data_IF_524260773071
#
_entry.id   IF_524260773071
#
_cell.length_a   1.000
_cell.length_b   1.000
_cell.length_c   1.000
_cell.angle_alpha   90.00
_cell.angle_beta   90.00
_cell.angle_gamma   90.00
#
_symmetry.space_group_name_H-M   'P 1'
#
loop_
_entity.id
_entity.type
_entity.pdbx_description
1 polymer ?
#
# COMPACT_ATOMS: atom_id res chain seq x y z
N UNK A 1 -4.23 4.53 2.36
CA UNK A 1 -4.69 5.32 0.63
C UNK A 1 -5.65 6.58 1.17
N UNK A 2 -6.70 6.80 1.48
CA UNK A 2 -6.99 7.95 2.54
C UNK A 2 -5.95 8.96 2.95
N UNK A 3 -5.22 8.55 3.38
CA UNK A 3 -4.44 9.54 4.10
C UNK A 3 -3.18 10.30 3.28
N UNK A 4 -3.01 8.96 2.07
CA UNK A 4 -1.93 9.63 1.32
C UNK A 4 -2.35 10.13 0.14
N UNK A 5 -3.69 10.97 0.13
CA UNK A 5 -4.52 11.43 -1.33
C UNK A 5 -4.34 12.76 -0.03
N UNK A 6 -4.58 13.07 1.34
CA UNK A 6 -4.89 13.76 2.11
C UNK A 6 -3.44 14.60 2.39
N UNK A 7 -2.63 13.77 2.33
CA UNK A 7 -1.35 13.94 2.39
C UNK A 7 -0.87 14.21 4.00
N UNK A 8 -1.67 13.34 4.79
CA UNK A 8 -1.48 13.05 6.08
C UNK A 8 -0.50 12.11 7.00
N UNK A 9 0.63 12.58 6.63
CA UNK A 9 1.70 12.03 7.22
C UNK A 9 2.33 11.01 8.32
N UNK A 10 1.34 11.84 9.60
CA UNK A 10 0.52 11.27 10.36
C UNK A 10 0.29 9.91 10.49
N UNK A 11 -1.21 10.28 9.98
CA UNK A 11 -2.25 9.14 9.94
C UNK A 11 -1.81 8.08 9.12
N UNK A 12 -1.01 8.20 7.99
CA UNK A 12 -0.18 7.18 7.18
C UNK A 12 0.78 6.03 8.04
N UNK A 13 1.40 7.01 8.75
CA UNK A 13 2.69 6.53 9.27
C UNK A 13 2.08 5.68 10.46
N UNK A 14 0.94 5.83 11.31
CA UNK A 14 0.51 5.32 12.32
C UNK A 14 -0.05 4.05 12.23
N UNK A 15 -0.82 3.63 10.75
CA UNK A 15 -1.43 2.47 9.93
C UNK A 15 0.24 1.67 9.72
N UNK A 16 0.89 1.73 9.96
CA UNK A 16 2.38 0.77 9.55
C UNK A 16 2.68 0.32 10.45
N UNK A 17 3.43 -1.02 10.62
CA UNK A 17 3.28 -1.83 11.25
C UNK A 17 4.40 -1.15 12.22
N UNK A 18 5.16 -1.35 13.68
CA UNK A 18 5.82 -1.38 14.51
C UNK A 18 7.29 -1.08 13.66
N UNK A 19 7.71 -2.36 12.59
CA UNK A 19 8.38 -2.67 11.77
C UNK A 19 9.44 -1.91 11.34
N UNK A 20 8.11 -1.41 10.35
CA UNK A 20 8.61 0.14 9.60
C UNK A 20 8.24 1.45 10.12
N UNK A 21 7.51 1.32 11.59
CA UNK A 21 8.08 2.57 11.57
C UNK A 21 9.70 2.95 12.79
N UNK A 22 10.08 1.80 13.10
CA UNK A 22 11.22 1.73 13.39
C UNK A 22 12.48 2.17 12.12
N UNK A 23 11.74 1.49 11.23
CA UNK A 23 12.76 1.67 9.99
C UNK A 23 13.00 2.87 9.29
N UNK A 24 11.46 3.43 9.36
CA UNK A 24 11.53 5.03 9.11
C UNK A 24 11.55 6.18 10.20
N UNK A 25 11.39 6.02 11.31
CA UNK A 25 11.80 6.64 12.51
C UNK A 25 10.89 7.77 12.53
N UNK A 26 10.20 8.67 11.19
CA UNK A 26 9.60 9.95 11.15
C UNK A 26 8.09 9.56 10.42
N UNK A 27 7.40 10.15 10.67
CA UNK A 27 6.65 10.11 9.43
C UNK A 27 6.66 10.85 8.19
N UNK A 28 7.29 11.86 7.81
CA UNK A 28 7.71 12.44 6.84
C UNK A 28 8.85 11.56 6.35
N UNK A 29 9.70 11.08 6.67
CA UNK A 29 10.82 10.08 6.04
C UNK A 29 9.85 9.07 5.52
N UNK A 30 8.51 8.28 6.22
CA UNK A 30 8.00 7.40 5.53
C UNK A 30 6.84 8.33 3.92
N UNK A 31 6.67 8.91 4.15
CA UNK A 31 5.92 9.59 3.32
C UNK A 31 7.08 10.18 2.19
N UNK A 32 7.47 10.63 2.46
CA UNK A 32 8.71 10.63 0.77
C UNK A 32 9.24 9.46 0.45
N UNK A 33 9.80 8.57 1.40
CA UNK A 33 9.75 6.89 0.63
C UNK A 33 8.29 6.74 0.03
N UNK A 34 7.43 6.77 0.42
CA UNK A 34 6.14 6.54 -0.54
C UNK A 34 6.22 7.05 -1.78
N UNK A 35 6.19 8.65 -1.44
CA UNK A 35 6.38 9.44 -2.73
C UNK A 35 7.16 8.91 -3.88
N UNK A 36 8.08 8.81 -3.36
CA UNK A 36 9.23 8.68 -4.55
C UNK A 36 9.48 7.25 -5.33
N UNK A 37 8.91 6.42 -4.16
CA UNK A 37 8.88 4.83 -4.52
C UNK A 37 7.83 4.12 -5.11
N UNK A 38 6.19 5.06 -4.75
CA UNK A 38 5.31 3.96 -4.42
C UNK A 38 4.02 5.07 -5.01
N UNK A 39 4.54 6.02 -6.29
CA UNK A 39 3.83 6.84 -6.53
C UNK A 39 2.38 6.33 -7.01
N UNK A 40 2.15 5.12 -7.58
CA UNK A 40 0.71 4.44 -7.74
C UNK A 40 -0.45 4.62 -6.52
N UNK A 41 0.17 4.44 -5.26
CA UNK A 41 -0.57 4.02 -4.02
C UNK A 41 -0.11 6.00 -2.82
N UNK A 42 0.28 6.30 -3.65
CA UNK A 42 0.73 7.99 -3.08
C UNK A 42 -0.30 8.81 -3.54
N UNK A 43 -0.61 8.64 -4.95
CA UNK A 43 -1.71 9.52 -6.07
C UNK A 43 -1.87 8.46 -6.88
N UNK A 44 -3.32 7.47 -6.61
CA UNK A 44 -3.75 6.59 -7.47
C UNK A 44 -4.84 7.70 -8.25
N UNK A 45 -5.30 7.43 -9.55
CA UNK A 45 -6.28 7.93 -10.49
C UNK A 45 -7.29 7.22 -10.14
N UNK A 46 -7.49 5.77 -9.55
CA UNK A 46 -8.68 5.07 -9.02
C UNK A 46 -8.06 4.16 -8.42
N UNK A 47 -8.97 3.44 -7.68
CA UNK A 47 -8.75 2.31 -6.57
C UNK A 47 -9.88 1.52 -6.38
N UNK A 48 -9.57 0.29 -6.58
CA UNK A 48 -10.17 -0.97 -6.05
C UNK A 48 -10.04 -1.79 -5.25
N UNK A 49 -10.97 -2.16 -4.08
CA UNK A 49 -9.53 -3.25 -3.36
C UNK A 49 -11.14 -4.42 -3.57
N UNK A 50 -10.08 -5.06 -3.42
CA UNK A 50 -10.09 -6.43 -4.30
C UNK A 50 -10.41 -7.60 -3.06
N UNK A 51 -10.97 -8.71 -3.03
CA UNK A 51 -11.04 -9.59 -2.31
C UNK A 51 -9.66 -10.10 -1.14
N UNK A 52 -9.85 -10.20 0.09
CA UNK A 52 -8.64 -10.29 0.92
C UNK A 52 -8.13 -11.86 0.03
N UNK A 53 -6.62 -12.18 0.50
CA UNK A 53 -5.65 -13.14 -0.08
C UNK A 53 -4.99 -13.98 1.23
N UNK A 54 -4.33 -15.21 0.85
CA UNK A 54 -3.08 -15.30 1.94
C UNK A 54 -2.34 -15.31 1.02
N UNK A 55 -0.78 -14.93 0.80
CA UNK A 55 -0.22 -14.95 -0.05
C UNK A 55 1.21 -14.97 1.22
N UNK A 56 1.91 -16.18 0.86
CA UNK A 56 3.23 -16.76 1.48
C UNK A 56 2.70 -17.12 3.15
N UNK A 57 1.73 -17.03 3.37
CA UNK A 57 1.01 -17.27 4.76
C UNK A 57 0.63 -15.95 5.26
N UNK A 58 0.74 -15.14 4.88
CA UNK A 58 0.26 -13.74 5.58
C UNK A 58 -0.83 -13.43 4.73
N UNK A 59 -1.88 -12.59 5.47
CA UNK A 59 -2.91 -11.99 4.85
C UNK A 59 -2.28 -10.81 4.04
N UNK A 60 -2.74 -10.79 2.50
CA UNK A 60 -3.05 -9.88 1.81
C UNK A 60 -4.17 -8.74 1.63
N UNK A 61 -4.29 -7.46 1.28
CA UNK A 61 -4.91 -6.63 0.99
C UNK A 61 -5.08 -6.44 -0.93
N UNK A 62 -5.17 -7.00 -1.98
CA UNK A 62 -5.29 -6.36 -3.08
C UNK A 62 -5.95 -5.00 -3.25
N UNK A 63 -4.99 -4.31 -3.70
CA UNK A 63 -5.84 -3.24 -4.46
C UNK A 63 -5.75 -2.74 -6.09
N UNK A 64 -6.50 -3.13 -6.43
CA UNK A 64 -5.81 -2.25 -8.01
C UNK A 64 -6.23 -1.15 -8.36
N UNK A 65 -5.31 -0.07 -8.80
CA UNK A 65 -4.49 1.23 -8.59
C UNK A 65 -4.60 1.42 -10.23
N UNK A 66 -5.31 2.81 -10.63
CA UNK A 66 -4.69 3.72 -11.60
C UNK A 66 -3.55 4.15 -11.50
N UNK A 67 -2.28 4.55 -11.98
CA UNK A 67 -1.68 5.56 -11.48
C UNK A 67 -1.97 6.53 -12.14
N UNK A 68 -0.70 7.65 -12.29
CA UNK A 68 -1.22 9.03 -12.12
C UNK A 68 -1.09 9.26 -14.10
N UNK A 69 -0.51 8.29 -14.82
CA UNK A 69 -0.99 8.16 -16.47
C UNK A 69 -1.90 7.10 -16.79
N UNK A 70 -2.23 6.40 -15.65
CA UNK A 70 -3.74 5.54 -16.23
C UNK A 70 -3.28 4.02 -16.49
N UNK A 71 -2.14 4.00 -15.69
CA UNK A 71 -1.82 2.39 -16.21
C UNK A 71 -1.99 1.82 -14.69
N UNK A 72 -2.72 0.46 -14.92
CA UNK A 72 -2.89 -0.66 -14.15
C UNK A 72 -2.28 -0.84 -13.08
N UNK A 73 -1.81 -1.39 -12.06
CA UNK A 73 -1.22 -1.87 -11.18
C UNK A 73 -2.43 -2.33 -9.90
N UNK A 74 -1.60 -3.76 -9.50
CA UNK A 74 -1.75 -4.17 -8.37
C UNK A 74 -1.01 -3.76 -6.88
N UNK A 75 -1.88 -3.52 -6.17
CA UNK A 75 -0.48 -2.94 -4.89
C UNK A 75 -1.29 -4.24 -3.75
N UNK A 76 -0.29 -4.60 -3.46
CA UNK A 76 -0.59 -5.96 -2.55
C UNK A 76 -0.26 -5.63 -0.90
N UNK A 77 -0.63 -5.35 -0.11
CA UNK A 77 -0.60 -4.99 1.29
C UNK A 77 -1.06 -6.14 1.96
N UNK A 78 0.60 -6.25 2.66
CA UNK A 78 0.46 -7.51 3.51
C UNK A 78 0.38 -6.76 5.07
N UNK A 79 -0.66 -7.61 5.78
CA UNK A 79 -0.50 -6.93 6.95
C UNK A 79 -0.56 -7.71 8.07
N UNK A 80 0.08 -7.05 9.22
CA UNK A 80 0.02 -8.01 10.34
C UNK A 80 -0.57 -7.60 11.63
N UNK A 81 -1.09 -8.33 12.26
CA UNK A 81 -1.78 -8.47 13.28
C UNK A 81 -1.41 -7.94 13.94
N UNK A 82 -1.51 -7.20 15.22
CA UNK A 82 -1.28 -6.33 16.32
C UNK A 82 -1.50 -7.60 17.86
N UNK A 83 -0.63 -7.60 19.31
CA UNK A 83 -1.24 -8.18 20.36
C UNK A 83 -2.56 -7.64 20.62
N UNK A 84 -3.51 -5.94 20.15
CA UNK A 84 -4.34 -5.90 20.37
C UNK A 84 -5.43 -6.14 19.85
N UNK A 85 -5.12 -6.50 18.76
CA UNK A 85 -6.12 -7.60 17.59
C UNK A 85 -6.54 -6.51 16.49
N UNK A 86 -5.96 -5.22 16.84
CA UNK A 86 -6.29 -4.37 15.27
C UNK A 86 -4.78 -5.00 14.03
N UNK A 87 -5.01 -4.52 13.47
CA UNK A 87 -4.27 -4.97 11.97
C UNK A 87 -3.70 -3.20 11.42
N UNK A 88 -2.47 -3.39 11.10
CA UNK A 88 -1.49 -2.68 10.54
C UNK A 88 -0.76 -3.11 9.39
N UNK A 89 -0.45 -2.10 8.15
CA UNK A 89 -0.20 -2.14 7.09
C UNK A 89 1.85 -2.85 7.24
N UNK A 90 2.44 -3.92 6.81
CA UNK A 90 3.87 -4.36 7.36
C UNK A 90 4.51 -4.25 5.85
N UNK A 91 4.22 -3.98 4.63
CA UNK A 91 4.28 -4.53 3.49
C UNK A 91 3.84 -3.86 2.60
N UNK A 92 4.14 -3.36 1.35
CA UNK A 92 3.09 -2.87 0.54
C UNK A 92 3.96 -3.60 -1.15
N UNK A 93 3.78 -4.03 -2.20
CA UNK A 93 4.10 -4.75 -3.34
C UNK A 93 3.18 -4.12 -4.61
N UNK A 94 3.98 -3.41 -5.52
CA UNK A 94 3.07 -3.01 -6.32
C UNK A 94 3.57 -3.68 -7.74
N UNK A 95 2.64 -4.92 -8.25
CA UNK A 95 2.50 -5.76 -9.16
C UNK A 95 2.21 -5.64 -10.70
N UNK A 96 3.05 -4.94 -11.73
CA UNK A 96 2.41 -4.67 -12.40
C UNK A 96 1.26 -6.09 -13.32
N UNK A 97 0.12 -5.29 -13.97
CA UNK A 97 -0.94 -6.06 -14.27
C UNK A 97 -0.48 -6.53 -15.97
N UNK A 98 -0.26 -8.29 -15.71
CA UNK A 98 -0.16 -8.40 -17.33
C UNK A 98 -1.68 -8.37 -18.28
N UNK A 99 -1.46 -7.40 -18.91
CA UNK A 99 -2.67 -8.09 -20.05
C UNK A 99 -2.17 -9.07 -20.87
N UNK A 100 -2.89 -10.26 -21.22
CA UNK A 100 -2.95 -11.06 -22.35
C UNK A 100 -3.45 -10.13 -23.59
N UNK A 101 -2.67 -10.91 -24.46
CA UNK A 101 -3.42 -10.34 -25.80
C UNK A 101 -4.08 -11.06 -25.75
N UNK A 102 -5.63 -10.28 -26.48
CA UNK A 102 -7.15 -11.37 -26.91
C UNK A 102 -6.65 -11.38 -28.30
N UNK A 103 -6.96 -13.01 -28.33
CA UNK A 103 -6.51 -12.93 -30.27
C UNK A 103 -7.55 -12.80 -30.76
#
# INVERSE_FOLDING_TARGET
LEAFQQEDAFAAFSLASPGIQITFQTPENFMEMVRSSYEAVYRPRSVLFENLAIVNGALAQPVLVLDPEGNPRRALYQMEKQPDGSWRINGCFLVPIEVEPSI
#
